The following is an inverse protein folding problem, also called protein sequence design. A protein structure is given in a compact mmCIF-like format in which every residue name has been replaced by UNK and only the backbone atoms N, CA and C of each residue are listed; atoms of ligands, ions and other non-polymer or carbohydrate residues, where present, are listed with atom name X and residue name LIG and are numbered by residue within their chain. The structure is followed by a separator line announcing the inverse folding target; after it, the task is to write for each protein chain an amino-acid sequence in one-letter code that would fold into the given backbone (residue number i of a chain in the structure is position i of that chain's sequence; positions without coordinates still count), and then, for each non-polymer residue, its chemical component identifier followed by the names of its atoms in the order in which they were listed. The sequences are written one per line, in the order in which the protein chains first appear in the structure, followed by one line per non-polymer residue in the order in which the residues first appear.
data_IF_731075362949
#
_entry.id   IF_731075362949
#
_cell.length_a   1.000
_cell.length_b   1.000
_cell.length_c   1.000
_cell.angle_alpha   90.00
_cell.angle_beta   90.00
_cell.angle_gamma   90.00
#
_symmetry.space_group_name_H-M   'P 1'
#
loop_
_entity.id
_entity.type
_entity.pdbx_description
1 polymer ?
#
# COMPACT_ATOMS: atom_id res chain seq x y z
N UNK A 1 -9.98 31.05 1.98
CA UNK A 1 -11.94 31.08 1.63
C UNK A 1 -12.33 29.49 2.02
N UNK A 2 -13.25 29.93 3.16
CA UNK A 2 -13.92 29.01 3.08
C UNK A 2 -15.03 28.44 1.19
N UNK A 3 -14.80 27.24 1.36
CA UNK A 3 -15.82 26.29 0.36
C UNK A 3 -17.24 26.13 0.91
N UNK A 4 -17.78 26.44 0.33
CA UNK A 4 -19.36 26.15 0.97
C UNK A 4 -19.53 24.68 -0.36
N UNK A 5 -20.02 23.60 -0.03
CA UNK A 5 -20.55 22.42 -0.87
C UNK A 5 -21.83 21.78 0.05
N UNK A 6 -22.99 23.00 -0.66
CA UNK A 6 -23.90 21.86 0.22
C UNK A 6 -24.80 21.03 -0.38
N UNK A 7 -24.63 20.78 -1.73
CA UNK A 7 -24.85 19.48 -1.71
C UNK A 7 -23.86 18.01 -0.95
N UNK A 8 -23.55 18.33 -0.71
CA UNK A 8 -22.07 16.93 -0.02
C UNK A 8 -22.57 17.17 1.17
N UNK A 9 -23.31 18.38 1.95
CA UNK A 9 -23.72 18.37 3.15
C UNK A 9 -24.97 17.80 3.09
N UNK A 10 -25.83 17.99 2.22
CA UNK A 10 -27.37 17.05 1.90
C UNK A 10 -26.93 16.05 1.97
N UNK A 11 -25.91 15.32 1.12
CA UNK A 11 -25.71 13.83 0.94
C UNK A 11 -25.64 12.99 2.69
N UNK A 12 -24.62 14.17 2.71
CA UNK A 12 -24.01 13.55 4.39
C UNK A 12 -25.00 13.54 5.66
N UNK A 13 -26.07 14.22 5.37
CA UNK A 13 -27.32 15.10 6.18
C UNK A 13 -27.86 13.26 5.93
N UNK A 14 -28.39 13.24 4.69
CA UNK A 14 -29.46 12.09 4.29
C UNK A 14 -28.70 10.23 4.23
N UNK A 15 -27.57 10.52 4.79
CA UNK A 15 -26.51 9.20 4.91
C UNK A 15 -26.60 9.30 6.60
N UNK A 16 -26.63 10.21 7.05
CA UNK A 16 -26.65 9.92 8.92
C UNK A 16 -28.46 9.59 9.01
N UNK A 17 -29.10 10.53 8.87
CA UNK A 17 -30.29 10.13 8.83
C UNK A 17 -30.69 8.97 8.47
N UNK A 18 -30.70 8.29 7.23
CA UNK A 18 -31.01 6.96 6.67
C UNK A 18 -30.41 5.91 7.08
N UNK A 19 -28.77 6.04 7.61
CA UNK A 19 -27.76 4.81 7.42
C UNK A 19 -27.30 5.12 6.31
N UNK A 20 -26.45 3.65 6.13
CA UNK A 20 -24.98 4.08 4.64
C UNK A 20 -25.53 3.11 3.52
N UNK A 21 -26.82 2.20 3.78
CA UNK A 21 -27.30 1.64 2.98
C UNK A 21 -28.45 2.53 2.51
N UNK A 22 -28.26 3.82 2.30
CA UNK A 22 -29.07 4.87 1.72
C UNK A 22 -28.68 5.15 0.41
N UNK A 23 -27.67 5.47 0.06
CA UNK A 23 -26.42 5.88 -0.69
C UNK A 23 -26.87 4.52 -1.98
N UNK A 24 -26.89 2.95 -1.27
CA UNK A 24 -27.21 1.77 -2.17
C UNK A 24 -28.25 1.63 -2.68
N UNK A 25 -28.80 2.18 -2.24
CA UNK A 25 -30.55 1.90 -2.11
C UNK A 25 -31.45 3.12 -2.75
N UNK A 26 -31.47 4.19 -1.86
CA UNK A 26 -32.12 5.35 -2.11
C UNK A 26 -31.64 6.23 -3.63
N UNK A 27 -30.24 6.08 -3.43
CA UNK A 27 -29.76 6.80 -4.50
C UNK A 27 -29.03 5.88 -5.71
N UNK A 28 -29.15 4.74 -5.52
CA UNK A 28 -28.83 4.00 -6.64
C UNK A 28 -28.87 4.10 -8.09
N UNK A 29 -30.07 4.11 -8.33
CA UNK A 29 -30.84 4.55 -9.46
C UNK A 29 -30.01 5.82 -10.39
N UNK A 30 -30.24 6.85 -9.55
CA UNK A 30 -29.68 8.47 -9.93
C UNK A 30 -28.05 8.37 -10.39
N UNK A 31 -27.79 7.60 -9.37
CA UNK A 31 -26.44 7.57 -9.19
C UNK A 31 -25.80 7.01 -10.96
N UNK A 32 -26.39 5.59 -10.90
CA UNK A 32 -25.97 4.85 -12.39
C UNK A 32 -26.42 5.51 -13.37
N UNK A 33 -27.79 6.19 -13.13
CA UNK A 33 -28.03 7.09 -14.69
C UNK A 33 -27.55 8.37 -14.79
N UNK A 34 -26.35 8.84 -13.76
CA UNK A 34 -25.54 10.18 -13.82
C UNK A 34 -24.10 9.21 -14.81
N UNK A 35 -23.71 8.32 -13.95
CA UNK A 35 -22.62 7.39 -14.40
C UNK A 35 -22.79 7.08 -15.81
N UNK A 36 -23.69 6.77 -16.17
CA UNK A 36 -24.14 6.25 -17.65
C UNK A 36 -24.64 7.32 -18.70
N UNK A 37 -24.93 8.20 -18.39
CA UNK A 37 -24.80 9.48 -19.29
C UNK A 37 -23.56 10.21 -19.49
N UNK A 38 -22.96 10.51 -18.46
CA UNK A 38 -21.73 11.11 -18.83
C UNK A 38 -20.39 10.20 -18.95
N UNK A 39 -20.77 8.84 -19.07
CA UNK A 39 -19.49 8.28 -19.58
C UNK A 39 -19.37 8.19 -21.30
N UNK A 40 -18.44 8.69 -22.41
CA UNK A 40 -18.06 9.26 -23.70
C UNK A 40 -18.12 7.69 -24.54
N UNK A 41 -18.54 6.66 -23.69
CA UNK A 41 -18.78 4.78 -24.01
C UNK A 41 -19.90 4.41 -23.07
N UNK A 42 -21.10 4.14 -23.90
CA UNK A 42 -22.12 3.43 -22.67
C UNK A 42 -21.68 2.69 -21.88
N UNK A 43 -21.80 3.50 -21.07
CA UNK A 43 -21.09 3.11 -19.58
C UNK A 43 -21.46 1.85 -18.91
N UNK A 44 -22.60 1.62 -19.63
CA UNK A 44 -23.48 0.07 -18.85
C UNK A 44 -23.68 -0.30 -17.73
N UNK A 45 -23.38 0.83 -16.67
CA UNK A 45 -23.64 0.98 -15.45
C UNK A 45 -25.08 1.32 -14.79
N UNK A 46 -25.46 -0.02 -14.19
CA UNK A 46 -26.92 0.09 -14.03
C UNK A 46 -27.46 -0.21 -12.70
N UNK A 47 -28.61 0.22 -12.08
CA UNK A 47 -28.70 0.16 -10.43
C UNK A 47 -28.08 -1.05 -9.78
N UNK A 48 -28.86 -2.12 -10.45
CA UNK A 48 -28.30 -3.48 -9.82
C UNK A 48 -26.98 -3.56 -9.71
N UNK A 49 -25.73 -2.32 -9.99
CA UNK A 49 -24.39 -2.75 -9.98
C UNK A 49 -24.18 -2.01 -8.32
N UNK A 50 -24.81 -1.13 -8.35
CA UNK A 50 -25.27 -0.23 -7.21
C UNK A 50 -25.72 -0.59 -5.91
N UNK A 51 -26.88 -1.56 -6.33
CA UNK A 51 -27.76 -2.11 -4.80
C UNK A 51 -26.98 -3.02 -4.74
N UNK A 52 -26.45 -4.19 -5.17
CA UNK A 52 -25.96 -5.10 -5.13
C UNK A 52 -24.93 -4.86 -4.66
N UNK A 53 -23.80 -3.86 -4.58
CA UNK A 53 -22.61 -4.10 -4.06
C UNK A 53 -22.60 -3.65 -2.38
N UNK A 54 -21.72 -4.69 -1.89
CA UNK A 54 -21.71 -4.56 -0.07
C UNK A 54 -20.11 -4.55 0.06
N UNK A 55 -19.87 -4.08 1.26
CA UNK A 55 -18.44 -4.09 1.44
C UNK A 55 -18.41 -5.29 2.33
N UNK A 56 -16.25 -6.24 2.40
CA UNK A 56 -16.24 -7.42 2.45
C UNK A 56 -15.12 -6.92 3.43
N UNK A 57 -15.42 -7.98 4.39
CA UNK A 57 -14.91 -8.24 6.22
C UNK A 57 -13.42 -8.79 5.11
N UNK A 58 -12.45 -8.95 5.50
CA UNK A 58 -11.15 -9.76 4.88
C UNK A 58 -10.53 -9.95 6.15
N UNK A 59 -9.62 -10.90 6.76
CA UNK A 59 -8.89 -11.61 7.85
C UNK A 59 -7.84 -10.76 7.11
N UNK A 60 -6.84 -10.42 7.92
CA UNK A 60 -5.67 -9.75 8.21
C UNK A 60 -4.62 -10.84 7.79
N UNK A 61 -3.73 -10.49 6.88
CA UNK A 61 -2.35 -11.28 6.57
C UNK A 61 -1.53 -10.43 7.71
N UNK A 62 -0.73 -11.38 8.41
CA UNK A 62 -0.17 -11.01 9.24
C UNK A 62 1.10 -12.02 9.36
N UNK A 63 2.22 -11.88 9.66
CA UNK A 63 3.61 -11.94 9.23
C UNK A 63 4.35 -11.62 10.82
N UNK A 64 6.00 -12.56 11.21
CA UNK A 64 6.53 -11.67 11.89
C UNK A 64 7.34 -11.27 11.25
N UNK A 65 8.21 -10.10 12.39
CA UNK A 65 9.55 -9.48 11.84
C UNK A 65 10.49 -9.18 13.18
N UNK A 66 11.51 -9.57 12.96
CA UNK A 66 11.93 -9.84 14.49
C UNK A 66 11.44 -10.53 16.06
N UNK A 67 11.04 -9.88 16.47
CA UNK A 67 10.22 -9.78 17.87
C UNK A 67 8.65 -9.58 17.61
N UNK A 68 8.52 -8.78 16.64
CA UNK A 68 7.04 -8.50 16.19
C UNK A 68 5.85 -8.75 15.45
N UNK A 69 4.81 -8.99 15.95
CA UNK A 69 3.35 -9.66 14.36
C UNK A 69 3.75 -8.21 13.84
N UNK A 70 3.21 -8.57 12.42
CA UNK A 70 3.18 -7.36 11.64
C UNK A 70 1.40 -7.72 10.47
N UNK A 71 0.70 -7.17 11.03
CA UNK A 71 -0.78 -7.45 10.25
C UNK A 71 -1.29 -5.91 9.66
N UNK A 72 -1.23 -6.71 8.01
CA UNK A 72 -1.98 -5.51 7.52
C UNK A 72 -2.99 -6.28 6.63
N UNK A 73 -3.83 -5.09 5.66
CA UNK A 73 -4.92 -5.95 4.77
C UNK A 73 -4.87 -6.93 3.34
N UNK A 74 -5.74 -7.77 3.53
CA UNK A 74 -5.14 -8.68 2.33
C UNK A 74 -5.86 -8.03 1.09
N UNK A 75 -6.07 -9.56 -0.01
CA UNK A 75 -6.66 -9.08 -1.26
C UNK A 75 -7.97 -8.66 -0.91
N UNK A 76 -8.28 -7.35 -1.98
CA UNK A 76 -7.44 -7.26 -3.05
C UNK A 76 -6.71 -6.57 -3.20
N UNK A 77 -6.25 -6.27 -1.87
CA UNK A 77 -4.94 -5.58 -1.36
C UNK A 77 -3.72 -6.14 -1.43
N UNK A 78 -2.67 -5.76 -2.20
CA UNK A 78 -1.37 -6.57 -2.13
C UNK A 78 -0.42 -5.79 -1.03
N UNK A 79 -0.89 -5.04 -0.29
CA UNK A 79 0.05 -4.22 0.51
C UNK A 79 0.22 -5.38 1.49
N UNK A 80 -0.33 -5.77 2.18
CA UNK A 80 -0.30 -6.48 3.83
C UNK A 80 1.09 -7.81 2.87
N UNK A 81 0.64 -8.52 2.21
CA UNK A 81 1.68 -9.31 1.64
C UNK A 81 3.11 -8.90 1.18
N UNK A 82 3.29 -7.63 0.15
CA UNK A 82 4.17 -7.00 0.01
C UNK A 82 4.83 -7.02 1.32
N UNK A 83 4.49 -5.97 2.12
CA UNK A 83 5.07 -5.62 3.11
C UNK A 83 6.03 -7.14 4.05
N UNK A 84 5.14 -8.18 4.20
CA UNK A 84 5.40 -9.09 4.88
C UNK A 84 6.77 -9.48 4.48
N UNK A 85 6.36 -9.95 3.24
CA UNK A 85 7.30 -10.18 2.16
C UNK A 85 8.94 -9.49 2.09
N UNK A 86 9.04 -8.21 2.46
CA UNK A 86 9.58 -7.41 2.22
C UNK A 86 10.83 -7.57 3.48
N UNK A 87 10.05 -7.20 4.83
CA UNK A 87 10.81 -7.76 5.59
C UNK A 87 10.79 -9.06 6.07
N UNK A 88 10.36 -10.10 6.00
CA UNK A 88 10.87 -11.14 6.08
C UNK A 88 11.95 -11.58 5.31
N UNK A 89 12.02 -11.08 3.96
CA UNK A 89 13.31 -11.10 3.38
C UNK A 89 14.67 -10.89 3.92
N UNK A 90 14.60 -9.52 4.57
CA UNK A 90 15.59 -9.05 5.23
C UNK A 90 15.69 -9.36 6.61
N UNK A 91 14.96 -10.30 7.08
CA UNK A 91 15.39 -10.93 8.59
C UNK A 91 16.57 -11.49 8.77
N UNK A 92 17.19 -12.06 7.48
CA UNK A 92 18.93 -12.69 8.23
C UNK A 92 19.62 -11.51 8.15
N UNK A 93 19.92 -10.42 7.49
CA UNK A 93 20.32 -9.22 7.86
C UNK A 93 19.99 -8.34 8.79
N UNK A 94 21.72 -8.16 9.64
CA UNK A 94 21.91 -7.08 10.67
C UNK A 94 21.44 -5.72 10.17
N UNK A 95 20.22 -5.43 9.95
CA UNK A 95 19.76 -3.70 10.03
C UNK A 95 20.76 -3.00 10.28
N UNK A 96 20.30 -3.39 11.91
CA UNK A 96 20.65 -2.71 12.78
C UNK A 96 22.49 -2.03 13.00
N UNK A 97 23.08 -2.97 12.33
CA UNK A 97 24.16 -2.80 12.05
C UNK A 97 24.77 -2.30 11.03
N UNK A 98 24.18 -1.93 10.00
CA UNK A 98 24.21 -1.31 8.51
C UNK A 98 23.94 0.13 8.61
N UNK A 99 22.47 0.50 9.97
CA UNK A 99 21.89 1.75 9.76
C UNK A 99 21.15 2.42 8.87
N UNK A 100 20.38 3.57 8.40
CA UNK A 100 19.62 3.78 7.87
C UNK A 100 20.42 4.88 6.63
N UNK A 101 21.48 5.37 7.10
CA UNK A 101 22.63 5.74 6.15
C UNK A 101 23.39 5.20 5.49
N UNK A 102 23.53 3.55 5.34
CA UNK A 102 24.21 2.33 4.53
C UNK A 102 23.88 2.37 3.01
N UNK A 103 24.48 2.51 1.74
CA UNK A 103 24.04 1.90 0.45
C UNK A 103 24.06 0.56 0.93
N UNK A 104 24.68 -0.20 1.89
CA UNK A 104 24.55 -1.72 1.41
C UNK A 104 22.95 -1.76 2.02
N UNK A 105 22.55 -1.04 3.11
CA UNK A 105 21.20 -1.00 3.50
C UNK A 105 19.91 -0.92 2.17
N UNK A 106 20.17 0.20 2.10
CA UNK A 106 19.62 0.46 0.36
C UNK A 106 19.42 -0.71 -0.48
N UNK A 107 20.47 -0.83 -0.84
CA UNK A 107 20.68 -2.18 -1.95
C UNK A 107 19.82 -3.20 -1.65
N UNK A 108 20.12 -3.41 -0.06
CA UNK A 108 19.32 -4.92 0.11
C UNK A 108 17.90 -4.87 0.63
N UNK A 109 17.32 -3.49 0.68
CA UNK A 109 15.74 -3.51 0.13
C UNK A 109 15.15 -3.30 -0.71
N UNK A 110 15.96 -2.47 -1.74
CA UNK A 110 15.79 -2.34 -3.55
C UNK A 110 15.64 -3.94 -3.88
N UNK A 111 16.36 -5.00 -3.48
CA UNK A 111 16.25 -6.19 -3.64
C UNK A 111 15.07 -7.22 -3.10
N UNK A 112 14.89 -6.81 -1.71
CA UNK A 112 13.59 -7.55 -1.01
C UNK A 112 12.40 -6.92 -2.00
N UNK A 113 11.80 -5.60 -2.40
CA UNK A 113 11.31 -4.95 -3.12
C UNK A 113 10.99 -5.85 -4.36
N UNK A 114 12.31 -5.86 -5.17
CA UNK A 114 12.03 -6.65 -6.47
C UNK A 114 11.46 -7.72 -6.64
N UNK A 115 11.78 -8.61 -5.71
CA UNK A 115 11.67 -9.58 -5.16
C UNK A 115 9.83 -9.53 -4.85
N UNK A 116 9.76 -9.04 -4.13
CA UNK A 116 8.20 -8.97 -3.45
C UNK A 116 7.27 -8.39 -4.54
N UNK A 117 7.73 -7.55 -5.24
CA UNK A 117 6.80 -7.06 -6.57
C UNK A 117 6.75 -8.00 -8.04
N UNK A 118 7.63 -8.94 -8.14
CA UNK A 118 7.62 -10.55 -9.07
C UNK A 118 6.45 -10.77 -8.12
N UNK A 119 6.32 -11.43 -6.99
CA UNK A 119 5.60 -12.40 -6.85
C UNK A 119 3.63 -11.53 -7.20
N UNK A 120 3.89 -10.31 -6.72
CA UNK A 120 2.76 -9.30 -6.70
C UNK A 120 2.11 -9.19 -7.74
N UNK A 121 2.85 -9.25 -8.74
CA UNK A 121 2.70 -8.75 -10.40
C UNK A 121 2.46 -10.26 -11.02
N UNK A 122 2.59 -11.25 -10.65
CA UNK A 122 2.12 -12.66 -10.57
C UNK A 122 0.28 -13.25 -10.06
N UNK A 123 0.44 -12.78 -8.14
CA UNK A 123 -0.49 -13.30 -8.23
C UNK A 123 -1.54 -12.84 -7.22
N UNK A 124 -1.13 -11.65 -7.05
CA UNK A 124 -2.19 -10.27 -6.68
C UNK A 124 -3.41 -9.96 -7.16
N UNK A 125 -4.53 -10.25 -6.89
CA UNK A 125 -5.60 -9.63 -7.56
C UNK A 125 -7.03 -9.99 -6.33
N UNK A 126 -8.45 -9.96 -6.44
CA UNK A 126 -9.48 -10.10 -6.00
C UNK A 126 -9.60 -11.77 -5.73
N UNK A 127 -9.00 -12.17 -4.23
CA UNK A 127 -9.26 -13.52 -4.25
C UNK A 127 -10.96 -14.46 -4.15
N UNK A 128 -12.15 -13.16 -4.37
CA UNK A 128 -13.37 -14.22 -4.90
C UNK A 128 -13.16 -14.09 -6.27
N UNK A 129 -12.42 -14.06 -6.68
CA UNK A 129 -12.20 -14.36 -8.40
C UNK A 129 -10.87 -15.07 -8.80
N UNK A 130 -10.27 -15.22 -8.41
CA UNK A 130 -9.30 -16.04 -8.45
C UNK A 130 -8.67 -16.43 -7.15
N UNK A 131 -8.09 -17.87 -7.21
CA UNK A 131 -6.87 -18.33 -5.70
C UNK A 131 -6.00 -18.01 -5.51
N UNK A 132 -5.83 -16.72 -4.89
CA UNK A 132 -4.60 -15.90 -4.43
C UNK A 132 -3.72 -17.14 -3.44
N UNK A 133 -2.78 -17.22 -3.41
CA UNK A 133 -2.12 -18.33 -2.45
C UNK A 133 -1.61 -17.59 -1.34
N UNK A 134 -2.17 -16.84 -0.50
CA UNK A 134 -1.67 -15.63 0.80
C UNK A 134 -0.73 -16.34 1.52
N UNK A 135 -1.53 -17.46 2.20
CA UNK A 135 -0.62 -18.29 2.86
C UNK A 135 0.69 -18.96 2.86
N UNK A 136 0.69 -19.22 1.18
CA UNK A 136 2.47 -19.95 0.57
C UNK A 136 3.06 -18.50 0.47
N UNK A 137 2.72 -17.31 0.13
CA UNK A 137 3.19 -16.14 0.24
C UNK A 137 3.98 -15.32 1.01
N UNK A 138 3.40 -15.88 2.15
CA UNK A 138 3.70 -15.14 3.45
C UNK A 138 4.46 -16.61 4.52
N UNK A 139 4.19 -17.52 4.26
CA UNK A 139 4.84 -18.54 4.16
C UNK A 139 6.42 -18.35 5.09
N UNK A 140 6.68 -18.66 5.80
CA UNK A 140 8.51 -18.23 6.55
C UNK A 140 9.60 -18.87 5.87
N UNK A 141 9.11 -20.12 5.44
CA UNK A 141 9.91 -20.87 4.62
C UNK A 141 10.09 -20.74 3.02
N UNK A 142 8.81 -20.30 2.58
CA UNK A 142 8.74 -19.67 0.77
C UNK A 142 9.71 -18.60 1.23
N UNK A 143 10.02 -17.32 2.28
CA UNK A 143 10.01 -16.08 2.12
C UNK A 143 11.78 -16.11 2.45
N UNK A 144 12.00 -17.04 3.19
CA UNK A 144 13.08 -17.15 3.73
C UNK A 144 14.37 -18.30 2.13
N UNK A 145 13.53 -18.59 2.00
CA UNK A 145 13.95 -19.35 0.24
C UNK A 145 13.58 -18.47 -0.98
N UNK A 146 13.05 -16.97 -0.85
CA UNK A 146 13.61 -15.77 -1.55
C UNK A 146 14.19 -14.98 -1.10
N UNK A 147 14.30 -14.67 0.24
CA UNK A 147 15.39 -14.24 0.88
C UNK A 147 16.93 -14.63 0.12
N UNK A 148 17.11 -15.59 -0.07
CA UNK A 148 18.61 -16.07 -0.42
C UNK A 148 18.68 -15.89 -2.10
N UNK A 149 17.73 -15.17 -2.84
CA UNK A 149 18.05 -14.78 -3.95
C UNK A 149 19.00 -12.73 -4.01
N UNK A 150 18.53 -12.39 -2.47
CA UNK A 150 19.15 -11.13 -2.03
C UNK A 150 20.84 -11.56 -1.54
N UNK A 151 21.96 -11.14 -2.58
CA UNK A 151 23.35 -10.54 -2.72
C UNK A 151 23.50 -9.32 -2.15
N UNK A 152 24.36 -9.19 -0.88
CA UNK A 152 24.68 -8.19 -0.04
C UNK A 152 25.77 -7.16 -1.66
N UNK A 153 26.54 -7.75 -2.30
CA UNK A 153 27.25 -7.60 -3.36
C UNK A 153 27.13 -6.92 -4.78
N UNK A 154 26.05 -7.32 -4.72
CA UNK A 154 24.80 -7.62 -6.54
C UNK A 154 24.20 -7.28 -6.47
N UNK A 155 23.00 -6.81 -7.72
CA UNK A 155 21.68 -6.42 -7.76
C UNK A 155 21.47 -7.85 -8.57
N UNK A 156 20.12 -8.10 -8.25
CA UNK A 156 19.61 -9.31 -9.46
C UNK A 156 19.20 -8.56 -10.64
N UNK A 157 19.35 -9.36 -11.74
CA UNK A 157 19.60 -8.93 -13.34
C UNK A 157 17.91 -9.06 -13.63
N UNK A 158 17.36 -9.75 -12.87
CA UNK A 158 16.07 -9.53 -13.22
C UNK A 158 15.44 -10.38 -12.03
N UNK A 159 14.21 -10.13 -10.93
CA UNK A 159 13.58 -10.90 -9.95
C UNK A 159 12.56 -11.50 -10.92
N UNK A 160 12.28 -12.95 -10.71
CA UNK A 160 10.98 -13.29 -11.00
C UNK A 160 10.28 -14.07 -10.05
N UNK A 161 9.10 -13.96 -10.34
CA UNK A 161 8.01 -14.59 -9.47
C UNK A 161 8.69 -16.15 -8.67
N UNK A 162 8.26 -16.80 -7.31
CA UNK A 162 8.60 -17.86 -6.96
C UNK A 162 7.32 -18.21 -6.98
N UNK A 163 7.52 -20.21 -6.40
CA UNK A 163 6.01 -20.89 -6.43
C UNK A 163 6.06 -20.59 -4.89
N UNK A 164 5.13 -20.27 -4.47
CA UNK A 164 4.25 -20.21 -3.12
C UNK A 164 3.44 -21.73 -3.01
N UNK A 165 3.46 -22.60 -1.78
CA UNK A 165 2.57 -23.48 -1.55
C UNK A 165 0.90 -22.84 -1.68
N UNK A 166 -0.33 -23.63 -2.31
CA UNK A 166 -1.41 -23.25 -2.83
C UNK A 166 -1.92 -22.59 -3.69
N UNK A 167 -0.60 -22.39 -4.78
CA UNK A 167 -0.13 -22.49 -6.42
C UNK A 167 -1.67 -23.42 -6.84
N UNK A 168 -2.49 -22.66 -7.69
CA UNK A 168 -3.74 -23.74 -7.89
C UNK A 168 -4.16 -23.62 -9.62
N UNK A 169 -3.57 -22.41 -10.37
CA UNK A 169 -3.70 -21.55 -11.41
C UNK A 169 -2.81 -21.22 -12.12
N UNK A 170 -2.12 -22.02 -13.08
CA UNK A 170 -0.74 -20.89 -13.95
C UNK A 170 -1.40 -19.58 -14.36
N UNK A 171 -0.70 -18.48 -14.01
CA UNK A 171 -0.67 -17.00 -14.30
C UNK A 171 0.02 -16.55 -15.25
N UNK A 172 -0.40 -15.42 -15.67
CA UNK A 172 0.76 -14.40 -16.61
C UNK A 172 0.81 -13.32 -15.57
N UNK A 173 2.15 -12.73 -15.56
CA UNK A 173 2.36 -11.39 -15.09
C UNK A 173 1.38 -10.26 -15.47
N UNK A 174 0.99 -9.34 -14.67
CA UNK A 174 0.02 -8.86 -15.23
C UNK A 174 0.82 -7.10 -15.35
N UNK A 175 0.28 -6.24 -16.03
CA UNK A 175 0.46 -4.89 -16.16
C UNK A 175 0.67 -4.04 -14.80
N UNK A 176 1.72 -3.07 -14.86
CA UNK A 176 1.54 -2.14 -13.30
C UNK A 176 0.78 -0.95 -13.39
N UNK A 177 -0.21 -0.98 -13.59
CA UNK A 177 -0.94 0.11 -13.48
C UNK A 177 -0.57 1.53 -12.77
N UNK A 178 -1.07 2.55 -13.58
CA UNK A 178 -0.58 4.30 -12.41
C UNK A 178 -0.93 4.44 -11.74
N UNK A 179 -0.99 4.09 -10.49
CA UNK A 179 -1.55 4.11 -9.19
C UNK A 179 -1.52 5.62 -8.77
N UNK A 180 -2.28 6.79 -8.50
CA UNK A 180 -1.77 7.82 -8.02
C UNK A 180 -2.35 8.54 -6.73
N UNK A 181 -3.53 8.73 -6.31
CA UNK A 181 -3.58 9.47 -5.28
C UNK A 181 -4.61 8.22 -4.05
N UNK A 182 -4.31 8.87 -3.18
CA UNK A 182 -4.69 8.43 -1.58
C UNK A 182 -4.53 9.00 -0.51
N UNK A 183 -4.90 8.50 0.50
CA UNK A 183 -5.30 9.42 1.81
C UNK A 183 -4.86 8.08 2.44
N UNK A 184 -4.45 8.51 3.59
CA UNK A 184 -3.87 7.15 5.41
C UNK A 184 -4.11 8.36 6.37
N UNK A 185 -5.22 7.62 7.25
CA UNK A 185 -4.69 8.32 9.07
C UNK A 185 -4.80 6.60 9.92
N UNK A 186 -4.56 7.48 11.02
CA UNK A 186 -4.17 6.33 12.27
C UNK A 186 -4.97 6.96 13.53
N UNK A 187 -6.01 6.19 14.05
CA UNK A 187 -6.38 6.95 15.30
C UNK A 187 -5.70 5.64 16.57
N UNK A 188 -5.94 5.73 17.63
CA UNK A 188 -5.89 5.20 18.99
C UNK A 188 -6.58 5.95 19.97
N UNK A 189 -7.76 4.94 20.27
CA UNK A 189 -7.98 5.85 21.79
C UNK A 189 -8.03 5.45 22.82
N UNK A 190 -8.23 6.21 23.75
CA UNK A 190 -8.28 5.76 25.45
C UNK A 190 -8.27 4.59 26.07
N UNK A 191 -8.46 3.84 25.13
CA UNK A 191 -9.25 2.61 25.42
C UNK A 191 -8.15 1.16 24.72
N UNK A 192 -7.24 2.07 23.95
CA UNK A 192 -6.07 0.78 23.50
C UNK A 192 -6.48 0.03 21.79
N UNK A 193 -8.30 0.64 21.47
CA UNK A 193 -8.23 0.59 19.99
C UNK A 193 -7.66 1.17 18.91
N UNK A 194 -6.85 0.31 17.97
CA UNK A 194 -6.09 1.11 17.23
C UNK A 194 -6.68 1.02 15.81
N UNK A 195 -7.15 2.06 14.83
CA UNK A 195 -7.08 2.29 13.42
C UNK A 195 -5.90 2.42 12.52
N UNK A 196 -6.02 1.82 11.57
CA UNK A 196 -5.06 1.97 10.11
C UNK A 196 -6.09 1.90 8.93
N UNK A 197 -6.09 3.16 8.60
CA UNK A 197 -7.03 3.35 7.52
C UNK A 197 -6.58 3.84 6.65
N UNK A 198 -6.96 3.29 4.83
CA UNK A 198 -6.69 4.07 3.67
C UNK A 198 -7.54 4.13 2.83
N UNK A 199 -7.51 5.48 2.40
CA UNK A 199 -9.29 5.36 1.47
C UNK A 199 -8.10 6.05 0.27
N UNK A 200 -9.43 5.99 -0.93
CA UNK A 200 -9.13 6.45 -2.06
C UNK A 200 -10.08 6.73 -3.00
N UNK A 201 -10.13 7.82 -4.14
CA UNK A 201 -10.58 7.46 -5.04
C UNK A 201 -9.90 7.35 -6.52
N UNK A 202 -8.35 7.04 -6.12
CA UNK A 202 -7.61 7.12 -7.20
C UNK A 202 -7.12 8.41 -7.53
N UNK A 203 -7.07 9.10 -8.70
CA UNK A 203 -6.96 10.47 -9.08
C UNK A 203 -7.28 11.11 -7.76
N UNK A 204 -6.05 12.22 -7.87
CA UNK A 204 -6.59 13.50 -7.38
C UNK A 204 -8.14 13.87 -7.38
N UNK A 205 -9.07 13.82 -8.37
CA UNK A 205 -10.63 14.04 -8.66
C UNK A 205 -10.72 13.15 -8.87
N UNK A 206 -10.30 11.37 -8.97
CA UNK A 206 -11.08 10.70 -9.51
C UNK A 206 -11.16 10.65 -10.78
N UNK A 207 -12.70 10.41 -11.68
CA UNK A 207 -13.12 10.02 -13.23
C UNK A 207 -13.03 11.77 -13.01
N UNK A 208 -12.75 12.15 -12.41
CA UNK A 208 -13.42 14.08 -12.94
C UNK A 208 -15.18 13.91 -12.82
N UNK A 209 -15.99 12.95 -12.46
CA UNK A 209 -17.22 13.12 -12.60
C UNK A 209 -17.88 13.34 -11.44
N UNK A 210 -18.28 13.86 -11.00
CA UNK A 210 -19.07 15.05 -9.81
C UNK A 210 -20.78 14.68 -9.55
N UNK A 211 -20.32 14.11 -8.49
CA UNK A 211 -21.94 13.68 -8.30
C UNK A 211 -22.47 14.04 -6.65
N UNK A 212 -23.87 14.60 -6.39
CA UNK A 212 -23.82 15.12 -5.20
C UNK A 212 -23.13 15.57 -4.36
N UNK A 213 -22.09 16.42 -4.79
CA UNK A 213 -21.43 16.58 -4.22
C UNK A 213 -19.89 16.38 -3.50
N UNK A 214 -19.69 14.85 -4.52
CA UNK A 214 -18.26 14.70 -4.17
C UNK A 214 -18.31 14.01 -5.74
N UNK A 215 -16.50 14.04 -5.65
CA UNK A 215 -15.96 13.67 -6.93
C UNK A 215 -16.06 11.57 -6.77
N UNK A 216 -16.59 11.09 -8.02
CA UNK A 216 -16.16 9.68 -8.13
C UNK A 216 -15.08 9.37 -8.32
N UNK A 217 -14.78 8.24 -8.26
CA UNK A 217 -13.06 7.08 -8.11
C UNK A 217 -13.21 7.08 -9.49
N UNK A 218 -11.73 6.48 -10.08
CA UNK A 218 -11.29 5.90 -11.18
C UNK A 218 -10.47 4.89 -11.18
N UNK A 219 -10.86 4.08 -9.90
CA UNK A 219 -10.37 2.84 -9.64
C UNK A 219 -10.04 1.64 -11.07
N UNK A 220 -10.98 1.59 -11.97
CA UNK A 220 -10.63 1.08 -12.63
C UNK A 220 -9.68 1.29 -13.48
N UNK A 221 -8.99 1.81 -13.23
CA UNK A 221 -7.67 2.06 -14.00
C UNK A 221 -6.37 1.12 -13.34
N UNK A 222 -7.06 0.13 -12.19
CA UNK A 222 -5.77 -0.42 -11.23
C UNK A 222 -5.85 -1.43 -11.64
N UNK A 223 -7.20 -2.16 -12.60
CA UNK A 223 -6.76 -3.14 -13.07
C UNK A 223 -5.70 -3.51 -14.48
N UNK A 224 -5.12 -4.33 -14.45
CA UNK A 224 -4.49 -4.45 -15.64
C UNK A 224 -4.84 -4.67 -17.17
N UNK A 225 -4.50 -3.54 -18.08
CA UNK A 225 -4.80 -3.57 -18.98
C UNK A 225 -4.67 -4.53 -20.38
N UNK A 226 -3.97 -5.77 -19.70
CA UNK A 226 -4.09 -7.20 -20.25
C UNK A 226 -4.41 -8.00 -19.62
N UNK A 227 -5.66 -9.04 -20.24
CA UNK A 227 -6.28 -9.74 -19.68
C UNK A 227 -5.63 -11.38 -19.62
N UNK A 228 -4.57 -11.42 -20.65
CA UNK A 228 -3.67 -12.76 -21.03
C UNK A 228 -2.69 -12.25 -21.25
N UNK A 229 -1.65 -12.72 -20.75
CA UNK A 229 -0.53 -13.53 -22.04
C UNK A 229 -0.39 -14.82 -22.34
N UNK A 230 0.08 -15.20 -23.44
CA UNK A 230 0.54 -16.31 -23.64
C UNK A 230 -0.84 -17.63 -23.48
N UNK A 231 -1.69 -17.49 -23.57
CA UNK A 231 -2.78 -17.83 -23.00
C UNK A 231 -2.88 -18.30 -21.60
N UNK A 232 -2.11 -17.55 -20.66
CA UNK A 232 -2.75 -17.34 -19.55
C UNK A 232 -3.74 -16.63 -18.81
N UNK A 233 -4.22 -16.17 -17.79
CA UNK A 233 -5.00 -15.08 -17.67
C UNK A 233 -3.90 -14.31 -16.59
N UNK A 234 -4.25 -13.40 -16.80
CA UNK A 234 -3.62 -12.46 -15.21
C UNK A 234 -4.31 -12.18 -14.51
N UNK A 235 -3.96 -12.65 -13.11
CA UNK A 235 -4.76 -12.11 -11.87
C UNK A 235 -5.22 -11.02 -11.69
N UNK A 236 -5.22 -9.79 -12.05
CA UNK A 236 -5.47 -8.43 -12.08
C UNK A 236 -6.32 -8.28 -12.91
N UNK A 237 -6.55 -9.10 -14.00
CA UNK A 237 -7.49 -8.74 -15.24
C UNK A 237 -9.23 -8.37 -14.84
N UNK A 238 -9.73 -7.13 -15.75
CA UNK A 238 -10.54 -7.04 -15.82
C UNK A 238 -12.10 -8.06 -15.87
N UNK A 239 -12.80 -8.25 -14.72
CA UNK A 239 -14.20 -8.40 -14.84
C UNK A 239 -15.47 -8.59 -14.12
N UNK A 240 -16.57 -8.77 -14.74
CA UNK A 240 -17.24 -8.24 -13.82
C UNK A 240 -17.25 -8.45 -12.59
N UNK A 241 -17.89 -7.41 -11.69
CA UNK A 241 -18.20 -7.18 -10.22
C UNK A 241 -16.81 -7.46 -9.25
N UNK A 242 -15.68 -7.86 -9.89
CA UNK A 242 -14.08 -8.05 -9.33
C UNK A 242 -14.10 -6.90 -9.00
N UNK A 243 -13.16 -6.20 -7.74
CA UNK A 243 -12.22 -5.46 -7.67
C UNK A 243 -10.58 -5.64 -8.10
N UNK A 244 -10.44 -3.69 -8.57
CA UNK A 244 -8.73 -4.24 -8.51
C UNK A 244 -8.10 -4.53 -7.80
N UNK A 245 -6.78 -4.89 -7.90
CA UNK A 245 -5.94 -5.04 -7.04
C UNK A 245 -5.11 -3.77 -6.66
N UNK A 246 -5.19 -3.49 -5.52
CA UNK A 246 -4.70 -2.25 -4.54
C UNK A 246 -3.40 -2.50 -4.18
N UNK A 247 -3.04 -1.44 -3.88
CA UNK A 247 -1.64 -1.28 -2.94
C UNK A 247 -1.25 -0.81 -1.60
N UNK A 248 -2.80 -0.27 -1.40
CA UNK A 248 -2.84 0.24 0.02
C UNK A 248 -2.13 -1.06 1.22
N UNK A 249 -1.82 -0.38 2.22
CA UNK A 249 -0.72 -1.25 2.71
C UNK A 249 -1.17 -0.37 4.67
N UNK A 250 -2.50 -0.41 4.80
CA UNK A 250 -2.67 -0.07 6.48
C UNK A 250 -1.67 -1.22 6.93
N UNK A 251 -1.37 -0.76 7.97
CA UNK A 251 -0.61 -1.91 8.85
C UNK A 251 -0.45 -1.25 10.21
N UNK A 252 -0.89 -2.85 11.09
CA UNK A 252 -0.76 -2.76 12.60
C UNK A 252 0.75 -3.57 13.11
N UNK A 253 1.42 -2.89 13.83
CA UNK A 253 2.52 -3.87 14.90
C UNK A 253 2.06 -4.23 16.04
N UNK A 254 2.61 -5.39 16.77
CA UNK A 254 1.94 -5.77 18.13
C UNK A 254 3.43 -6.45 18.46
N UNK A 255 3.74 -6.16 19.56
CA UNK A 255 4.83 -6.73 20.15
C UNK A 255 4.27 -8.13 21.14
N UNK A 256 4.80 -9.16 21.07
CA UNK A 256 5.13 -10.42 21.90
C UNK A 256 3.80 -10.39 22.99
N UNK A 257 3.81 -9.30 23.97
CA UNK A 257 2.78 -9.25 24.84
C UNK A 257 1.26 -9.26 23.48
N UNK A 258 1.21 -9.09 22.40
CA UNK A 258 0.17 -8.38 21.91
C UNK A 258 -0.80 -6.90 21.77
N UNK A 259 0.48 -6.16 22.35
CA UNK A 259 0.09 -5.33 22.49
C UNK A 259 0.51 -4.01 21.54
N UNK A 260 -0.58 -3.21 20.88
CA UNK A 260 -0.27 -2.64 19.55
C UNK A 260 0.98 -1.75 20.10
N UNK A 261 1.73 -1.48 19.12
CA UNK A 261 3.20 -0.72 18.92
C UNK A 261 3.69 0.44 17.98
N UNK A 262 2.90 -0.18 16.99
CA UNK A 262 3.00 1.08 15.72
C UNK A 262 1.45 0.74 14.94
N UNK A 263 0.93 1.97 14.83
CA UNK A 263 0.11 2.12 14.00
C UNK A 263 0.32 2.86 12.17
N UNK A 264 0.90 2.52 10.92
CA UNK A 264 1.19 3.09 10.42
C UNK A 264 0.81 2.90 8.92
N UNK A 265 0.94 3.94 8.00
CA UNK A 265 0.52 3.74 6.36
C UNK A 265 0.66 4.91 5.43
N UNK A 266 0.65 4.77 4.43
CA UNK A 266 0.81 6.04 3.12
C UNK A 266 -0.22 6.16 2.28
N UNK A 267 -0.16 7.04 1.48
CA UNK A 267 -0.25 7.12 0.38
C UNK A 267 0.54 7.40 -0.79
N UNK A 268 0.43 6.78 -2.05
CA UNK A 268 1.33 7.20 -2.76
C UNK A 268 1.04 5.81 -3.89
N UNK A 269 0.33 5.32 -4.48
CA UNK A 269 0.18 4.05 -5.34
C UNK A 269 0.96 3.02 -4.97
N UNK A 270 1.67 2.87 -5.78
CA UNK A 270 2.75 1.58 -5.66
C UNK A 270 4.08 1.85 -4.56
N UNK A 271 4.26 3.12 -4.09
CA UNK A 271 5.56 3.29 -3.40
C UNK A 271 4.50 2.58 -1.98
N UNK A 272 3.34 2.53 -1.37
CA UNK A 272 2.64 2.72 -0.42
C UNK A 272 3.48 1.16 0.19
N UNK A 273 3.04 0.11 0.09
CA UNK A 273 3.91 -0.75 0.62
C UNK A 273 5.46 -0.49 0.97
N UNK A 274 6.27 0.07 0.17
CA UNK A 274 7.47 0.48 0.38
C UNK A 274 7.82 1.15 1.80
N UNK A 275 7.17 2.48 1.59
CA UNK A 275 7.07 3.30 2.57
C UNK A 275 6.62 2.73 3.87
N UNK A 276 5.74 1.94 3.71
CA UNK A 276 5.11 1.16 4.93
C UNK A 276 6.59 0.52 5.62
N UNK A 277 6.78 -0.37 4.83
CA UNK A 277 7.99 -1.67 5.20
C UNK A 277 9.12 -0.67 5.72
N UNK A 278 9.69 0.82 5.16
CA UNK A 278 10.80 1.18 5.27
C UNK A 278 10.26 2.16 7.05
N UNK A 279 9.02 2.47 6.98
CA UNK A 279 8.54 3.02 8.51
C UNK A 279 9.15 1.82 9.49
N UNK A 280 8.46 0.36 9.71
CA UNK A 280 8.62 -0.31 10.66
C UNK A 280 10.15 -0.68 10.44
N UNK A 281 11.15 -0.76 9.35
CA UNK A 281 12.85 -0.79 9.85
C UNK A 281 13.06 -0.07 10.33
N UNK A 282 12.62 1.15 9.94
CA UNK A 282 13.30 2.48 10.70
C UNK A 282 12.59 2.44 12.29
N UNK A 283 11.75 2.19 12.88
CA UNK A 283 11.13 1.92 14.41
C UNK A 283 11.51 0.98 15.15
N UNK A 284 12.00 -0.39 14.29
CA UNK A 284 11.90 -2.00 14.56
C UNK A 284 14.20 -2.10 14.81
N UNK A 285 14.34 -1.78 13.89
CA UNK A 285 15.55 -1.77 13.65
C UNK A 285 16.56 -1.10 13.88
N UNK A 286 16.71 0.56 13.51
CA UNK A 286 17.16 1.70 13.36
C UNK A 286 16.91 2.77 14.99
N UNK A 287 15.84 1.71 15.40
CA UNK A 287 15.25 2.82 16.93
C UNK A 287 15.22 3.96 16.55
N UNK A 288 14.24 4.28 15.58
CA UNK A 288 13.73 5.75 15.07
C UNK A 288 12.69 6.31 15.91
N UNK A 289 12.39 7.38 16.30
CA UNK A 289 10.82 7.84 16.58
C UNK A 289 10.22 7.72 15.65
N UNK A 290 8.77 7.48 15.34
CA UNK A 290 7.74 7.55 14.13
C UNK A 290 8.04 8.62 13.45
N UNK A 291 8.53 9.73 13.90
CA UNK A 291 8.52 10.81 12.82
C UNK A 291 10.03 10.68 11.69
N UNK A 292 10.84 10.22 12.20
CA UNK A 292 12.25 10.13 11.73
C UNK A 292 12.01 8.80 10.78
N UNK A 293 11.47 8.07 11.53
CA UNK A 293 11.82 6.51 10.46
C UNK A 293 10.31 7.05 9.32
N UNK A 294 9.35 7.83 9.21
CA UNK A 294 8.40 7.94 7.93
C UNK A 294 9.32 8.46 7.29
N UNK A 295 10.39 9.69 8.17
CA UNK A 295 11.23 10.91 7.47
C UNK A 295 12.26 10.33 6.54
N UNK A 296 12.31 8.88 6.59
CA UNK A 296 13.47 8.01 5.90
C UNK A 296 13.32 8.49 4.11
N UNK A 297 14.41 8.69 3.34
CA UNK A 297 14.05 8.99 2.37
C UNK A 297 13.75 7.84 1.35
N UNK A 298 12.69 8.07 0.39
CA UNK A 298 12.18 6.87 -0.77
C UNK A 298 12.70 6.60 -1.71
N UNK A 299 13.18 4.85 -1.47
CA UNK A 299 13.87 4.43 -3.45
C UNK A 299 13.09 3.55 -3.26
N UNK A 300 12.98 3.27 -4.15
CA UNK A 300 12.12 2.15 -5.07
C UNK A 300 12.50 1.55 -6.31
N UNK A 301 12.61 -0.10 -6.17
CA UNK A 301 12.74 -0.47 -7.28
C UNK A 301 11.06 -0.90 -8.50
N UNK A 302 11.58 -0.21 -9.39
CA UNK A 302 10.37 -0.36 -10.79
C UNK A 302 11.06 -1.03 -11.49
N UNK A 303 10.91 -2.47 -11.55
CA UNK A 303 11.62 -3.82 -12.42
C UNK A 303 13.20 -3.27 -12.51
N UNK A 304 13.90 -3.26 -13.65
CA UNK A 304 15.71 -2.39 -13.63
C UNK A 304 15.64 -1.23 -13.20
N UNK A 305 14.48 0.05 -13.15
CA UNK A 305 14.52 1.41 -12.93
C UNK A 305 14.45 1.36 -11.45
N UNK A 306 15.44 1.90 -10.56
CA UNK A 306 15.41 2.44 -9.52
C UNK A 306 15.39 4.65 -9.23
N UNK A 307 13.86 4.44 -8.39
CA UNK A 307 13.73 5.93 -8.06
C UNK A 307 13.64 6.36 -6.90
N UNK A 308 14.70 7.60 -6.60
CA UNK A 308 14.62 7.72 -5.59
C UNK A 308 14.09 9.38 -5.17
N UNK A 309 14.12 9.53 -3.81
CA UNK A 309 13.59 11.02 -3.12
C UNK A 309 14.81 12.11 -3.70
N UNK A 310 15.25 13.19 -4.78
CA UNK A 310 15.67 13.86 -5.11
C UNK A 310 15.58 14.98 -3.81
N UNK A 311 17.12 14.95 -3.34
CA UNK A 311 17.69 16.15 -2.46
C UNK A 311 17.98 15.23 -1.04
N UNK A 312 18.07 13.88 -1.29
CA UNK A 312 18.03 12.93 -0.79
C UNK A 312 19.55 12.41 0.07
N UNK A 313 19.77 11.86 1.00
CA UNK A 313 21.44 11.39 1.29
C UNK A 313 21.28 10.16 0.32
N UNK A 314 20.40 9.57 -0.42
CA UNK A 314 20.49 8.78 -1.36
C UNK A 314 21.46 9.15 -2.30
N UNK A 315 21.31 10.20 -2.87
CA UNK A 315 21.84 11.26 -3.60
C UNK A 315 23.72 10.94 -3.87
N UNK A 316 24.34 10.76 -2.64
CA UNK A 316 25.97 10.44 -2.03
C UNK A 316 25.66 8.89 -2.30
N UNK A 317 24.98 7.57 -2.46
CA UNK A 317 25.54 6.48 -2.90
C UNK A 317 25.03 6.08 -4.35
N UNK A 318 24.69 6.66 -5.17
CA UNK A 318 24.12 6.86 -6.54
C UNK A 318 25.51 5.94 -6.98
N UNK A 319 26.46 6.24 -6.73
CA UNK A 319 27.43 5.25 -7.39
C UNK A 319 28.18 4.29 -7.04
N UNK A 320 27.59 3.84 -5.47
CA UNK A 320 27.96 3.12 -5.14
C UNK A 320 27.23 1.65 -5.21
N UNK A 321 25.51 2.53 -5.63
CA UNK A 321 24.77 1.47 -6.17
C UNK A 321 24.48 0.90 -7.66
N UNK A 322 25.14 2.16 -8.25
CA UNK A 322 25.90 1.45 -9.84
C UNK A 322 26.43 0.18 -9.73
N UNK A 323 27.67 0.69 -9.07
CA UNK A 323 28.75 -0.67 -8.72
C UNK A 323 27.82 -1.86 -8.14
N UNK A 324 27.01 -1.94 -7.51
CA UNK A 324 26.12 -2.93 -6.80
C UNK A 324 25.43 -3.52 -8.20
N UNK A 325 25.37 -3.00 -9.39
CA UNK A 325 24.78 -3.33 -10.42
C UNK A 325 23.11 -2.54 -10.89
N UNK A 326 22.93 -1.28 -10.17
CA UNK A 326 21.66 -0.79 -10.41
C UNK A 326 21.68 0.00 -11.47
N UNK A 327 21.49 0.00 -12.70
CA UNK A 327 22.76 0.95 -13.85
C UNK A 327 21.48 1.63 -14.06
N UNK A 328 19.84 1.77 -14.02
CA UNK A 328 18.69 2.70 -14.11
C UNK A 328 18.47 3.38 -13.22
N UNK A 329 18.90 4.46 -12.60
CA UNK A 329 18.62 5.31 -11.51
C UNK A 329 17.91 6.21 -11.41
N UNK A 330 17.28 6.90 -11.29
CA UNK A 330 16.54 8.20 -10.88
C UNK A 330 15.90 9.09 -10.46
N UNK A 331 16.37 10.08 -9.68
CA UNK A 331 15.95 11.00 -8.81
C UNK A 331 14.65 11.65 -9.17
N UNK A 332 13.55 12.06 -8.40
CA UNK A 332 12.25 12.06 -8.64
C UNK A 332 11.75 13.53 -7.21
N UNK A 333 10.97 14.08 -7.66
CA UNK A 333 10.54 15.02 -6.51
C UNK A 333 9.41 14.11 -5.69
N UNK A 334 9.47 13.75 -4.80
CA UNK A 334 8.55 13.24 -3.97
C UNK A 334 7.80 13.68 -3.31
N UNK A 335 6.18 13.31 -3.68
CA UNK A 335 5.35 13.78 -2.71
C UNK A 335 4.38 12.77 -2.23
N UNK A 336 5.19 12.53 -0.92
CA UNK A 336 4.51 11.55 -0.18
C UNK A 336 3.99 11.72 1.45
N UNK A 337 2.87 10.46 1.82
CA UNK A 337 1.76 10.83 2.42
C UNK A 337 1.66 10.07 3.58
N UNK A 338 2.81 9.76 4.23
CA UNK A 338 2.70 8.58 5.19
C UNK A 338 2.15 9.19 7.11
N UNK A 339 1.57 8.27 7.84
CA UNK A 339 1.44 9.10 8.91
C UNK A 339 1.75 7.73 9.57
N UNK A 340 1.95 7.64 11.00
CA UNK A 340 2.00 6.74 12.18
C UNK A 340 1.98 7.26 14.01
N UNK A 341 1.39 6.08 14.29
CA UNK A 341 1.15 6.19 15.85
C UNK A 341 2.28 5.07 16.40
N UNK A 342 3.11 5.74 17.15
CA UNK A 342 4.08 5.15 18.19
C UNK A 342 3.76 4.80 19.70
N UNK A 343 4.03 3.69 19.86
CA UNK A 343 3.63 3.33 22.04
C UNK A 343 4.96 3.67 21.93
N UNK A 344 4.69 4.81 23.51
CA UNK A 344 5.85 5.02 24.14
C UNK A 344 5.81 4.81 25.43
N UNK A 345 6.57 3.66 25.83
CA UNK A 345 6.42 3.28 27.35
C UNK A 345 7.93 4.16 28.73
N UNK A 346 7.34 5.06 29.10
CA UNK A 346 8.17 5.41 29.74
C UNK A 346 8.86 4.85 30.97
N UNK A 347 9.53 4.92 31.72
CA UNK A 347 10.47 4.27 32.71
C UNK A 347 9.46 3.88 33.64
N UNK A 348 8.66 4.88 34.20
CA UNK A 348 7.29 5.05 34.99
C UNK A 348 6.11 3.84 34.71
N UNK A 349 5.86 3.26 33.57
CA UNK A 349 5.56 2.51 33.03
C UNK A 349 4.00 3.35 32.23
N UNK A 350 4.08 5.23 32.57
CA UNK A 350 3.27 5.48 31.80
C UNK A 350 3.30 5.19 29.73
N UNK A 351 2.34 5.01 29.52
CA UNK A 351 1.85 4.84 28.20
C UNK A 351 1.31 6.14 27.29
N UNK A 352 2.24 7.01 26.25
CA UNK A 352 1.80 7.79 25.41
C UNK A 352 2.03 7.23 23.64
N UNK A 353 1.92 8.02 23.06
CA UNK A 353 1.94 8.06 21.46
C UNK A 353 2.25 8.73 21.05
N UNK A 354 3.36 8.50 20.14
CA UNK A 354 4.17 9.93 19.40
C UNK A 354 3.35 9.60 18.14
N UNK A 355 2.89 11.00 17.41
CA UNK A 355 1.90 11.26 16.67
C UNK A 355 3.43 11.95 15.14
N UNK A 356 3.06 10.97 13.83
CA UNK A 356 4.39 10.94 13.20
C UNK A 356 3.21 11.53 11.82
N UNK A 357 3.97 12.67 10.91
CA UNK A 357 3.11 12.91 10.00
C UNK A 357 4.12 13.03 9.03
N UNK A 358 3.97 13.07 7.54
CA UNK A 358 5.37 12.89 6.18
C UNK A 358 6.03 14.24 6.51
N UNK A 359 6.85 14.59 6.51
CA UNK A 359 7.80 16.08 6.37
C UNK A 359 7.40 16.65 5.37
N UNK A 360 7.06 15.84 4.28
CA UNK A 360 6.60 16.38 2.80
C UNK A 360 5.81 16.97 3.20
N UNK A 361 4.79 16.58 3.39
CA UNK A 361 3.55 17.28 3.59
C UNK A 361 3.78 18.71 4.25
N UNK A 362 4.35 19.56 3.14
CA UNK A 362 4.59 21.13 3.77
C UNK A 362 3.20 21.73 4.46
N UNK A 363 3.65 22.49 6.16
CA UNK A 363 2.15 22.69 6.57
C UNK A 363 1.77 24.78 6.02
N UNK A 364 1.68 24.45 4.68
CA UNK A 364 1.62 25.61 4.50
C UNK A 364 0.38 25.85 4.15
N UNK A 365 -0.40 25.37 4.62
CA UNK A 365 -1.99 26.06 5.35
C UNK A 365 -2.17 26.19 7.03
N UNK A 366 -1.39 27.11 6.86
CA UNK A 366 -1.97 27.26 8.28
C UNK A 366 -3.45 28.62 8.18
N UNK A 367 -4.26 27.72 8.66
CA UNK A 367 -5.69 28.02 8.94
C UNK A 367 -5.55 29.52 9.98
N UNK A 368 -4.83 30.43 9.22
CA UNK A 368 -5.30 31.87 10.28
C UNK A 368 -6.75 32.19 10.17
#
# INVERSE_FOLDING_TARGET
RARDNKAFAKTLEALAAAGPRHFYDAMAKDFAGYVAGETPQDGRMVEADVTSYAAKLRDPVCGRYRTYKVCGMGPPSSGGVAVAQMLGQLERFDLAALGPYSATFWHLFLESQRIAYADRELYMGDEDFIPVPVAGLVDPAYVAKRSQLISPDKALTQATPGTPEGVKVALAPGDRPNENGTTHFTVVDKDGNAISYTSTIEGAFGSGLFFEGFYLNNELTDFSLTPQRDGKPVANRVEGRKRPRSSMAPTIVFDEAGDVVLVVGAAGGPTIPVQTARAIIGVVDFGLTAQEAIGLPLIMAFGPTVVYEKGSVIEGFEDTLKELGHTRIRSFGASLKANALRRVTAADGTISWEVARDPRIEPKLSYE
#
